data_IF_916069931224
#
_entry.id   IF_916069931224
#
_cell.length_a   1.000
_cell.length_b   1.000
_cell.length_c   1.000
_cell.angle_alpha   90.00
_cell.angle_beta   90.00
_cell.angle_gamma   90.00
#
_symmetry.space_group_name_H-M   'P 1'
#
loop_
_entity.id
_entity.type
_entity.pdbx_description
1 polymer ?
#
# COMPACT_ATOMS: atom_id res chain seq x y z
N UNK A 1 8.47 -25.45 -7.16
CA UNK A 1 8.70 -25.02 -8.05
C UNK A 1 8.29 -24.11 -8.13
N UNK A 2 8.34 -23.49 -8.25
CA UNK A 2 7.69 -22.75 -8.27
C UNK A 2 7.62 -22.27 -9.56
N UNK A 3 7.04 -21.72 -9.93
CA UNK A 3 6.40 -21.56 -10.94
C UNK A 3 6.95 -20.97 -11.36
N UNK A 4 6.99 -20.69 -11.78
CA UNK A 4 6.76 -19.92 -12.56
C UNK A 4 6.36 -19.57 -13.25
N UNK A 5 6.33 -19.35 -13.75
CA UNK A 5 6.02 -18.88 -14.69
C UNK A 5 5.30 -17.56 -14.68
N UNK A 6 5.20 -17.57 -14.29
CA UNK A 6 3.88 -16.81 -14.13
C UNK A 6 4.49 -15.58 -13.85
N UNK A 7 4.22 -14.64 -14.36
CA UNK A 7 3.36 -13.89 -14.53
C UNK A 7 2.58 -13.11 -13.65
N UNK A 8 1.65 -14.13 -13.37
CA UNK A 8 0.70 -13.71 -12.47
C UNK A 8 0.97 -13.95 -11.30
N UNK A 9 0.42 -12.24 -10.30
CA UNK A 9 0.39 -11.93 -9.02
C UNK A 9 -0.99 -12.23 -8.48
N UNK A 10 -0.89 -12.78 -7.12
CA UNK A 10 -1.83 -13.40 -7.06
C UNK A 10 -2.46 -11.67 -6.01
N UNK A 11 -3.67 -11.89 -5.71
CA UNK A 11 -4.13 -10.68 -5.12
C UNK A 11 -3.78 -10.62 -3.78
N UNK A 12 -3.25 -11.77 -3.16
CA UNK A 12 -2.20 -11.42 -1.49
C UNK A 12 -0.86 -10.76 -1.81
N UNK A 13 -0.34 -11.03 -2.72
CA UNK A 13 0.99 -10.65 -3.57
C UNK A 13 0.71 -8.54 -4.07
N UNK A 14 -0.75 -8.47 -4.20
CA UNK A 14 -0.81 -7.21 -5.09
C UNK A 14 -1.02 -6.18 -3.54
N UNK A 15 -1.69 -7.03 -2.45
CA UNK A 15 -2.35 -6.37 -0.97
C UNK A 15 -0.49 -5.90 -0.64
N UNK A 16 0.31 -7.02 -0.75
CA UNK A 16 1.38 -6.83 -0.26
C UNK A 16 2.38 -5.70 -0.74
N UNK A 17 2.17 -5.47 -2.05
CA UNK A 17 3.05 -4.92 -2.40
C UNK A 17 2.75 -3.13 -2.28
N UNK A 18 1.48 -3.45 -2.29
CA UNK A 18 0.75 -1.74 -1.92
C UNK A 18 1.41 -1.91 -0.73
N UNK A 19 0.89 -2.82 0.38
CA UNK A 19 1.30 -2.16 1.75
C UNK A 19 2.76 -1.72 1.82
N UNK A 20 3.78 -2.54 1.14
CA UNK A 20 5.29 -2.20 1.21
C UNK A 20 5.22 -0.80 0.64
N UNK A 21 4.59 -0.09 -0.51
CA UNK A 21 4.64 0.56 -0.90
C UNK A 21 4.76 1.87 0.47
N UNK A 22 3.64 1.89 0.92
CA UNK A 22 3.01 2.99 1.78
C UNK A 22 3.77 2.64 2.87
N UNK A 23 4.47 1.91 3.52
CA UNK A 23 5.36 1.59 4.52
C UNK A 23 7.05 2.43 4.10
N UNK A 24 7.44 2.00 2.67
CA UNK A 24 8.47 2.70 2.80
C UNK A 24 8.51 4.59 2.41
N UNK A 25 7.23 4.84 2.16
CA UNK A 25 7.12 5.94 2.19
C UNK A 25 6.90 7.13 3.15
N UNK A 26 6.33 6.13 4.53
CA UNK A 26 6.21 6.19 5.21
C UNK A 26 7.82 6.66 6.33
N UNK A 27 9.21 5.62 5.76
CA UNK A 27 9.98 5.57 6.40
C UNK A 27 10.54 6.62 5.66
N UNK A 28 10.50 6.98 4.16
CA UNK A 28 11.01 8.20 3.63
C UNK A 28 10.84 9.26 4.36
N UNK A 29 8.78 9.42 4.75
CA UNK A 29 9.10 11.20 5.18
C UNK A 29 9.02 11.03 6.66
N UNK A 30 9.29 10.31 7.48
CA UNK A 30 8.88 9.99 8.14
C UNK A 30 7.61 10.28 9.24
N UNK A 31 6.60 10.47 8.12
CA UNK A 31 5.23 10.44 8.90
C UNK A 31 4.19 9.83 8.01
N UNK A 32 2.67 9.93 7.87
CA UNK A 32 2.03 8.97 7.11
C UNK A 32 2.05 9.51 5.68
N UNK A 33 2.19 8.65 4.68
CA UNK A 33 1.78 9.27 3.31
C UNK A 33 0.68 9.32 3.16
N UNK A 34 0.70 10.52 2.21
CA UNK A 34 -0.96 10.60 2.00
C UNK A 34 -0.78 10.95 -0.12
N UNK A 35 -2.13 10.83 -0.21
CA UNK A 35 -2.64 10.66 -1.70
C UNK A 35 -1.20 11.26 -2.59
N UNK A 36 -1.00 12.32 -1.93
CA UNK A 36 0.37 14.04 -2.81
C UNK A 36 1.23 12.67 -2.94
N UNK A 37 1.11 11.88 -1.79
CA UNK A 37 3.14 11.40 -1.89
C UNK A 37 3.31 10.62 -3.04
N UNK A 38 2.38 10.10 -3.68
CA UNK A 38 2.49 9.09 -4.72
C UNK A 38 1.55 9.78 -6.27
N UNK A 39 2.00 9.22 -7.26
CA UNK A 39 1.37 9.66 -8.17
C UNK A 39 0.22 9.17 -8.77
N UNK A 40 -0.36 9.62 -9.75
CA UNK A 40 -2.43 8.92 -9.73
C UNK A 40 -2.60 7.82 -9.97
N UNK A 41 -1.16 6.90 -10.59
CA UNK A 41 -1.20 5.45 -10.61
C UNK A 41 -1.06 4.67 -9.87
N UNK A 42 0.23 4.99 -8.92
CA UNK A 42 0.12 4.16 -7.66
C UNK A 42 -1.14 4.60 -6.91
N UNK A 43 -1.81 5.90 -6.71
CA UNK A 43 -2.80 6.26 -5.83
C UNK A 43 -4.14 5.18 -6.10
N UNK A 44 -4.14 4.74 -7.59
CA UNK A 44 -5.30 3.78 -8.13
C UNK A 44 -5.05 2.46 -7.81
N UNK A 45 -3.85 2.11 -7.58
CA UNK A 45 -3.58 1.05 -7.41
C UNK A 45 -3.66 0.40 -5.86
N UNK A 46 -3.02 1.52 -5.42
CA UNK A 46 -3.13 1.40 -3.85
C UNK A 46 -4.67 1.40 -3.57
N UNK A 47 -5.42 1.93 -3.87
CA UNK A 47 -7.04 2.20 -4.03
C UNK A 47 -7.18 1.04 -4.21
N UNK A 48 -7.52 0.18 -5.32
CA UNK A 48 -7.97 -0.56 -6.07
C UNK A 48 -7.37 -2.42 -5.06
N UNK A 49 -6.60 -2.09 -4.30
CA UNK A 49 -5.57 -3.45 -3.86
C UNK A 49 -6.40 -3.04 -2.31
N UNK A 50 -6.11 -1.85 -1.46
CA UNK A 50 -6.11 -1.81 -0.24
C UNK A 50 -7.42 -0.87 0.02
N UNK A 51 -8.54 -0.96 -0.95
CA UNK A 51 -9.64 -0.01 -0.53
C UNK A 51 -9.60 1.58 0.16
N UNK A 52 -10.29 1.97 0.86
CA UNK A 52 -10.21 3.46 1.11
C UNK A 52 -8.71 4.21 1.71
N UNK A 53 -7.81 5.06 1.20
CA UNK A 53 -7.03 5.40 1.72
C UNK A 53 -6.97 5.27 3.23
N UNK A 54 -7.56 5.70 4.55
CA UNK A 54 -7.43 5.15 5.62
C UNK A 54 -7.03 4.03 5.93
N UNK A 55 -8.09 3.30 4.92
CA UNK A 55 -8.06 1.15 5.27
C UNK A 55 -6.33 1.04 4.60
N UNK A 56 -6.52 1.75 3.16
CA UNK A 56 -5.12 1.07 3.18
C UNK A 56 -3.90 1.25 4.53
N UNK A 57 -3.46 2.52 4.78
CA UNK A 57 -3.37 2.80 5.60
C UNK A 57 -2.79 2.03 7.33
N UNK A 58 -4.30 1.86 7.27
CA UNK A 58 -4.44 0.46 8.32
C UNK A 58 -3.67 -1.01 7.68
N UNK A 59 -4.31 -1.16 6.78
CA UNK A 59 -3.72 -2.69 6.28
C UNK A 59 -1.85 -2.73 6.52
N UNK A 60 -1.44 -1.48 5.84
CA UNK A 60 -0.10 -1.32 5.99
C UNK A 60 0.38 -1.21 7.55
N UNK A 61 -0.47 -1.07 8.50
CA UNK A 61 0.00 -1.16 9.36
C UNK A 61 0.57 0.53 10.41
N UNK A 62 0.20 1.38 9.62
CA UNK A 62 0.13 2.71 9.34
C UNK A 62 -0.88 3.92 10.07
N UNK A 63 -1.73 2.82 10.67
CA UNK A 63 -3.06 4.01 10.95
C UNK A 63 -2.62 4.81 11.39
N UNK A 64 -3.24 6.14 11.43
CA UNK A 64 -3.09 6.90 12.36
C UNK A 64 -3.30 7.33 13.80
N UNK A 65 -2.52 7.43 14.92
CA UNK A 65 -3.20 7.88 15.92
C UNK A 65 -3.69 8.97 16.23
N UNK A 66 -5.14 8.50 16.15
CA UNK A 66 -5.91 9.39 16.63
C UNK A 66 -6.86 9.27 17.68
N UNK A 67 -7.29 9.48 18.40
CA UNK A 67 -7.78 9.34 19.07
C UNK A 67 -8.92 9.71 18.73
N UNK A 68 -9.07 9.64 19.29
CA UNK A 68 -9.38 9.90 19.59
C UNK A 68 -10.63 10.12 19.45
#
# INVERSE_FOLDING_TARGET
MRKEGGMQVTPEEKKAWAEDLLRQKYMDLGRLPTKKDFDSAACAQIKAYLGPWPRALESAGLKEPKEK
#
